data_IF_423716231267
#
_entry.id   IF_423716231267
#
_cell.length_a   1.000
_cell.length_b   1.000
_cell.length_c   1.000
_cell.angle_alpha   90.00
_cell.angle_beta   90.00
_cell.angle_gamma   90.00
#
_symmetry.space_group_name_H-M   'P 1'
#
loop_
_entity.id
_entity.type
_entity.pdbx_description
1 polymer ?
#
# COMPACT_ATOMS: atom_id res chain seq x y z
N UNK A 1 -3.59 9.75 55.33
CA UNK A 1 -3.08 8.82 54.37
C UNK A 1 -3.80 9.16 52.76
N UNK A 2 -5.06 9.47 52.34
CA UNK A 2 -5.55 10.15 50.98
C UNK A 2 -4.47 11.33 50.10
N UNK A 3 -3.60 12.38 51.01
CA UNK A 3 -3.06 12.76 50.13
C UNK A 3 -1.95 12.12 49.49
N UNK A 4 -1.30 11.70 50.60
CA UNK A 4 0.03 10.48 50.10
C UNK A 4 -0.60 9.73 49.07
N UNK A 5 -1.77 9.09 48.49
CA UNK A 5 -1.90 8.37 47.65
C UNK A 5 -2.03 9.08 46.00
N UNK A 6 -2.32 10.34 46.60
CA UNK A 6 -2.64 11.29 45.38
C UNK A 6 -1.62 11.54 44.80
N UNK A 7 -0.57 11.61 45.70
CA UNK A 7 0.63 12.10 45.13
C UNK A 7 1.37 11.11 44.37
N UNK A 8 1.33 9.81 44.92
CA UNK A 8 1.80 8.66 44.20
C UNK A 8 1.24 8.28 43.28
N UNK A 9 0.25 8.69 42.42
CA UNK A 9 -0.77 8.37 41.15
C UNK A 9 -0.03 9.76 40.66
N UNK A 10 -0.02 10.52 41.06
CA UNK A 10 0.04 11.44 40.29
C UNK A 10 1.61 11.73 38.89
N UNK A 11 2.66 11.12 40.55
CA UNK A 11 4.42 10.28 40.19
C UNK A 11 3.93 9.62 39.34
N UNK A 12 2.98 8.38 39.19
CA UNK A 12 3.20 6.79 38.38
C UNK A 12 2.62 8.08 36.98
N UNK A 13 1.57 8.55 37.09
CA UNK A 13 1.08 8.86 36.05
C UNK A 13 2.12 10.00 34.82
N UNK A 14 3.10 10.98 35.86
CA UNK A 14 4.16 11.83 35.23
C UNK A 14 5.29 10.60 34.84
N UNK A 15 4.90 9.80 35.28
CA UNK A 15 6.66 8.99 35.25
C UNK A 15 6.03 8.24 33.59
N UNK A 16 4.65 7.23 33.48
CA UNK A 16 4.51 6.21 32.51
C UNK A 16 3.84 7.84 31.28
N UNK A 17 3.93 8.92 31.44
CA UNK A 17 3.66 9.94 30.49
C UNK A 17 5.53 10.21 29.47
N UNK A 18 5.85 10.15 30.76
CA UNK A 18 7.87 10.39 30.13
C UNK A 18 8.05 9.26 29.43
N UNK A 19 8.19 8.36 30.41
CA UNK A 19 8.12 6.58 29.26
C UNK A 19 7.61 6.89 28.03
N UNK A 20 6.65 7.32 27.98
CA UNK A 20 6.04 7.04 26.52
C UNK A 20 6.30 7.71 25.61
N UNK A 21 6.37 9.41 25.99
CA UNK A 21 7.30 10.23 25.43
C UNK A 21 8.45 9.53 24.63
N UNK A 22 9.59 9.30 25.61
CA UNK A 22 11.17 8.71 25.04
C UNK A 22 10.68 7.29 23.93
N UNK A 23 9.87 6.50 24.33
CA UNK A 23 9.36 5.19 23.25
C UNK A 23 8.77 6.15 22.00
N UNK A 24 7.81 7.12 21.95
CA UNK A 24 7.51 7.61 20.90
C UNK A 24 8.48 8.39 20.30
N UNK A 25 9.43 9.43 20.56
CA UNK A 25 11.03 9.77 20.18
C UNK A 25 11.79 9.34 19.71
N UNK A 26 11.91 7.92 20.40
CA UNK A 26 12.53 7.28 19.76
C UNK A 26 12.51 5.87 18.40
N UNK A 27 11.14 5.91 18.63
CA UNK A 27 10.75 5.65 17.29
C UNK A 27 10.85 6.32 16.31
N UNK A 28 10.09 7.70 16.11
CA UNK A 28 9.78 8.84 15.33
C UNK A 28 11.51 9.18 14.93
N UNK A 29 12.52 9.29 15.76
CA UNK A 29 13.99 8.75 15.15
C UNK A 29 14.52 7.92 14.24
N UNK A 30 14.02 7.25 14.41
CA UNK A 30 14.25 6.16 13.70
C UNK A 30 13.84 6.10 12.65
N UNK A 31 12.06 6.05 12.86
CA UNK A 31 11.68 6.11 11.09
C UNK A 31 11.95 7.38 10.44
N UNK A 32 12.60 8.32 10.70
CA UNK A 32 12.93 9.48 10.00
C UNK A 32 14.54 9.36 9.63
N UNK A 33 15.39 8.63 10.81
CA UNK A 33 16.61 8.23 10.24
C UNK A 33 16.29 7.07 9.17
N UNK A 34 15.42 6.24 9.23
CA UNK A 34 15.42 4.86 7.81
C UNK A 34 14.87 5.89 6.48
N UNK A 35 13.45 6.92 6.65
CA UNK A 35 13.19 7.27 5.62
C UNK A 35 14.98 8.21 4.88
N UNK A 36 15.55 8.86 5.39
CA UNK A 36 16.87 9.95 5.15
C UNK A 36 17.74 8.69 4.49
N UNK A 37 18.10 7.44 4.91
CA UNK A 37 18.83 6.33 4.26
C UNK A 37 17.71 5.70 2.75
N UNK A 38 16.73 5.50 2.38
CA UNK A 38 15.67 5.14 1.67
C UNK A 38 15.98 6.54 0.54
N UNK A 39 15.66 7.28 0.91
CA UNK A 39 15.83 9.05 0.23
C UNK A 39 17.49 9.09 -0.62
N UNK A 40 18.41 8.81 0.12
CA UNK A 40 19.96 8.71 -0.09
C UNK A 40 19.92 7.61 -1.36
N UNK A 41 19.40 6.46 -0.71
CA UNK A 41 19.77 5.38 -1.91
C UNK A 41 18.96 5.23 -2.94
N UNK A 42 17.89 6.16 -2.76
CA UNK A 42 16.82 6.21 -4.41
C UNK A 42 17.56 7.46 -5.51
N UNK A 43 17.99 8.55 -4.72
CA UNK A 43 18.21 9.33 -4.92
C UNK A 43 19.64 9.17 -5.63
N UNK A 44 20.69 8.67 -5.14
CA UNK A 44 22.03 8.68 -5.71
C UNK A 44 21.91 7.16 -6.86
N UNK A 45 20.74 6.99 -6.99
CA UNK A 45 21.05 5.46 -8.09
C UNK A 45 21.32 5.60 -9.59
N UNK A 46 22.25 6.86 -9.63
CA UNK A 46 22.85 6.82 -10.84
C UNK A 46 24.27 6.57 -10.69
N UNK A 47 24.55 6.48 -9.47
CA UNK A 47 25.91 5.74 -9.26
C UNK A 47 26.25 4.62 -8.92
N UNK A 48 25.12 3.93 -8.69
CA UNK A 48 24.88 2.34 -8.75
C UNK A 48 23.73 1.89 -8.46
N UNK A 49 23.51 0.16 -9.28
CA UNK A 49 21.98 -0.04 -8.79
C UNK A 49 21.16 -0.12 -7.38
N UNK A 50 20.51 -0.33 -7.57
CA UNK A 50 19.46 -0.42 -6.13
C UNK A 50 18.88 -1.69 -6.72
N UNK A 51 18.66 -2.59 -5.53
CA UNK A 51 17.50 -3.83 -5.68
C UNK A 51 16.79 -3.90 -4.89
N UNK A 52 15.89 -4.25 -4.30
CA UNK A 52 14.68 -5.16 -3.56
C UNK A 52 14.67 -6.35 -2.90
N UNK A 53 15.11 -6.37 -2.15
CA UNK A 53 15.46 -7.61 -1.13
C UNK A 53 14.36 -7.87 -0.51
N UNK A 54 13.39 -9.20 -0.20
CA UNK A 54 12.15 -9.58 0.23
C UNK A 54 12.09 -10.57 0.57
N UNK A 55 11.29 -10.93 2.05
CA UNK A 55 11.25 -11.67 2.63
C UNK A 55 9.53 -12.13 2.63
N UNK A 56 9.14 -13.26 2.39
CA UNK A 56 7.58 -13.94 2.46
C UNK A 56 6.90 -13.40 4.44
N UNK A 57 6.26 -12.86 4.53
CA UNK A 57 5.40 -13.04 5.70
C UNK A 57 4.09 -13.26 5.75
N UNK A 58 2.93 -13.24 4.42
CA UNK A 58 1.81 -13.98 4.50
C UNK A 58 1.50 -14.25 3.23
N UNK A 59 0.55 -15.90 3.09
CA UNK A 59 -0.36 -16.25 2.05
C UNK A 59 -1.91 -15.53 2.50
N UNK A 60 -2.45 -14.88 1.87
CA UNK A 60 -3.93 -14.71 1.24
C UNK A 60 -4.38 -15.60 0.62
N UNK A 61 -4.94 -16.91 1.18
CA UNK A 61 -5.00 -18.14 0.52
C UNK A 61 -6.10 -17.80 -0.46
N UNK A 62 -6.30 -18.19 -1.83
CA UNK A 62 -7.57 -18.21 -2.59
C UNK A 62 -8.64 -19.01 -2.22
N UNK A 63 -9.49 -19.54 -2.75
CA UNK A 63 -10.50 -20.31 -2.50
C UNK A 63 -10.77 -21.14 -4.11
N UNK A 64 -11.88 -21.86 -3.61
CA UNK A 64 -12.35 -22.79 -5.46
C UNK A 64 -12.43 -21.60 -6.37
N UNK A 65 -13.50 -20.43 -6.13
CA UNK A 65 -13.82 -19.80 -6.94
C UNK A 65 -13.11 -18.11 -6.82
N UNK A 66 -12.31 -18.02 -5.87
CA UNK A 66 -11.95 -16.27 -5.87
C UNK A 66 -10.29 -16.94 -5.77
N UNK A 67 -9.70 -16.79 -7.09
CA UNK A 67 -8.55 -17.23 -7.26
C UNK A 67 -7.11 -16.66 -7.94
N UNK A 68 -7.72 -15.21 -8.16
CA UNK A 68 -6.83 -14.18 -8.82
C UNK A 68 -6.58 -13.18 -8.09
N UNK A 69 -4.95 -13.24 -7.47
CA UNK A 69 -5.24 -12.25 -6.59
C UNK A 69 -4.77 -10.38 -7.00
N UNK A 70 -5.10 -9.54 -6.30
CA UNK A 70 -5.42 -8.15 -6.84
C UNK A 70 -4.59 -7.18 -5.91
N UNK A 71 -5.66 -6.08 -5.45
CA UNK A 71 -4.96 -4.70 -5.10
C UNK A 71 -4.89 -5.40 -3.36
N UNK A 72 -3.20 -4.87 -2.87
CA UNK A 72 -3.58 -5.44 -0.99
C UNK A 72 -2.96 -3.42 -0.43
N UNK A 73 -3.27 -3.68 1.13
CA UNK A 73 -3.12 -2.21 1.63
C UNK A 73 -2.77 -3.14 2.88
N UNK A 74 -2.83 -2.08 3.90
CA UNK A 74 -2.97 -2.16 5.55
C UNK A 74 -2.74 -1.12 6.20
N UNK A 75 -3.79 -1.19 7.54
CA UNK A 75 -3.81 0.03 8.35
C UNK A 75 -2.69 -0.28 9.66
N UNK A 76 -1.30 -1.11 9.02
CA UNK A 76 -0.42 -0.95 9.94
C UNK A 76 -1.02 -2.14 11.10
N UNK A 77 -1.58 -3.15 11.11
CA UNK A 77 -2.36 -4.06 12.27
C UNK A 77 -2.60 -5.10 10.86
N UNK A 78 -3.53 -5.04 10.22
CA UNK A 78 -4.06 -6.26 9.15
C UNK A 78 -3.67 -5.79 7.98
N UNK A 79 -3.20 -6.99 7.35
CA UNK A 79 -3.03 -6.67 5.73
C UNK A 79 -4.49 -7.21 5.25
N UNK A 80 -4.97 -6.03 4.15
CA UNK A 80 -6.37 -6.34 3.57
C UNK A 80 -5.48 -6.71 1.80
N UNK A 81 -6.49 -7.94 1.43
CA UNK A 81 -5.94 -8.53 0.14
C UNK A 81 -7.49 -8.69 -0.58
N UNK A 82 -7.52 -8.43 -2.04
CA UNK A 82 -8.56 -8.86 -3.18
C UNK A 82 -8.16 -10.04 -3.88
N UNK A 83 -8.81 -11.01 -3.33
CA UNK A 83 -8.79 -12.63 -4.13
C UNK A 83 -10.18 -12.60 -4.97
N UNK A 84 -10.47 -12.56 -6.26
CA UNK A 84 -11.44 -12.18 -7.38
C UNK A 84 -11.70 -13.45 -8.33
N UNK A 85 -13.11 -13.70 -8.44
CA UNK A 85 -13.31 -15.04 -9.54
C UNK A 85 -12.16 -14.64 -10.75
N UNK A 86 -12.49 -15.67 -11.67
CA UNK A 86 -11.48 -15.32 -12.74
C UNK A 86 -12.43 -14.27 -14.04
N UNK A 87 -13.67 -14.70 -13.52
CA UNK A 87 -14.82 -13.47 -14.67
C UNK A 87 -15.00 -12.30 -14.23
N UNK A 88 -14.15 -11.94 -13.58
CA UNK A 88 -14.62 -10.45 -12.79
C UNK A 88 -16.07 -9.98 -12.03
N UNK A 89 -16.83 -11.51 -11.63
CA UNK A 89 -18.12 -11.13 -11.34
C UNK A 89 -18.25 -11.04 -9.93
N UNK A 90 -16.91 -11.49 -9.31
CA UNK A 90 -17.03 -10.46 -7.73
C UNK A 90 -16.05 -11.08 -7.29
N UNK A 91 -15.78 -10.45 -5.78
CA UNK A 91 -14.27 -10.48 -4.88
C UNK A 91 -14.43 -10.64 -3.93
N UNK A 92 -13.61 -11.23 -2.99
CA UNK A 92 -13.75 -11.24 -1.91
C UNK A 92 -12.53 -10.11 -0.99
N UNK A 93 -12.50 -9.93 0.50
CA UNK A 93 -11.69 -9.23 0.88
C UNK A 93 -10.82 -10.32 2.06
N UNK A 94 -9.35 -10.58 1.78
CA UNK A 94 -8.58 -11.20 2.94
C UNK A 94 -8.35 -10.62 3.92
N UNK A 95 -8.36 -10.70 5.05
CA UNK A 95 -8.09 -10.24 6.42
C UNK A 95 -6.76 -10.96 6.84
N UNK A 96 -6.02 -10.68 7.25
CA UNK A 96 -4.93 -11.02 7.92
C UNK A 96 -3.79 -10.02 9.29
N UNK A 97 -3.17 -10.36 9.84
CA UNK A 97 -2.32 -9.81 11.15
C UNK A 97 -1.35 -9.46 9.89
N UNK A 98 -0.82 -8.29 10.28
CA UNK A 98 0.31 -7.81 9.74
C UNK A 98 1.70 -8.08 10.59
N UNK A 99 1.49 -9.08 11.61
CA UNK A 99 2.84 -9.29 12.33
C UNK A 99 3.15 -10.61 12.61
N UNK A 100 2.05 -11.69 11.78
CA UNK A 100 2.47 -12.87 11.44
C UNK A 100 1.91 -13.43 10.45
N UNK A 101 1.10 -13.30 9.75
CA UNK A 101 0.06 -13.53 8.53
C UNK A 101 -0.87 -13.81 8.88
N UNK A 102 -1.44 -14.10 10.15
CA UNK A 102 -2.18 -15.09 10.78
C UNK A 102 -3.55 -14.83 9.87
N UNK A 103 -4.70 -15.19 9.51
CA UNK A 103 -5.69 -15.38 9.44
C UNK A 103 -6.88 -14.59 9.94
N UNK A 104 -7.74 -13.81 9.89
CA UNK A 104 -8.35 -13.25 10.88
C UNK A 104 -9.93 -13.43 10.34
N UNK A 105 -10.41 -12.83 9.08
CA UNK A 105 -11.42 -12.40 8.31
C UNK A 105 -11.75 -12.53 7.29
N UNK A 106 -12.68 -13.14 6.33
CA UNK A 106 -13.09 -12.77 5.02
C UNK A 106 -14.41 -12.09 4.67
N UNK A 107 -14.36 -10.82 4.00
CA UNK A 107 -15.77 -10.31 3.57
C UNK A 107 -16.56 -11.57 2.64
N UNK A 108 -18.16 -11.26 2.85
CA UNK A 108 -19.39 -11.73 2.20
C UNK A 108 -18.76 -11.16 0.22
N UNK A 109 -19.13 -11.93 -0.51
CA UNK A 109 -18.78 -11.19 -1.86
C UNK A 109 -19.15 -10.27 -1.96
N UNK A 110 -17.76 -9.80 -2.37
CA UNK A 110 -18.45 -8.13 -3.08
C UNK A 110 -18.71 -7.55 -4.72
N UNK A 111 -19.00 -6.25 -5.07
CA UNK A 111 -19.05 -6.28 -6.48
C UNK A 111 -18.30 -5.16 -6.61
N UNK A 112 -16.47 -5.63 -6.75
CA UNK A 112 -15.81 -3.72 -6.74
C UNK A 112 -15.32 -4.17 -8.00
N UNK A 113 -15.76 -4.95 -9.67
CA UNK A 113 -15.16 -5.43 -10.52
C UNK A 113 -14.03 -5.87 -10.55
N UNK A 114 -12.55 -5.37 -10.96
CA UNK A 114 -11.67 -6.47 -10.91
C UNK A 114 -11.18 -5.78 -9.29
N UNK A 115 -10.91 -4.82 -8.46
CA UNK A 115 -10.99 -4.90 -7.24
C UNK A 115 -9.38 -4.46 -7.55
N UNK A 116 -8.98 -4.00 -8.62
CA UNK A 116 -7.34 -3.65 -9.51
C UNK A 116 -6.35 -3.39 -8.24
N UNK A 117 -7.05 -2.18 -7.17
CA UNK A 117 -5.42 -2.04 -6.13
C UNK A 117 -6.37 -1.50 -5.36
N UNK A 118 -5.88 -1.50 -3.69
CA UNK A 118 -6.30 -0.63 -2.29
C UNK A 118 -5.63 -0.07 -2.19
N UNK A 119 -5.95 1.15 -1.35
CA UNK A 119 -5.23 2.11 -0.59
C UNK A 119 -6.22 2.22 1.16
N UNK A 120 -4.96 2.42 1.97
CA UNK A 120 -6.06 2.59 3.56
C UNK A 120 -5.68 3.92 3.67
N UNK A 121 -6.92 4.62 3.74
CA UNK A 121 -6.99 5.96 4.33
C UNK A 121 -7.30 6.26 5.82
N UNK A 122 -6.19 6.62 6.25
CA UNK A 122 -6.37 6.31 7.59
C UNK A 122 -6.76 7.61 8.47
N UNK A 123 -6.74 8.32 7.82
CA UNK A 123 -7.67 9.69 8.49
C UNK A 123 -9.28 9.57 8.77
N UNK A 124 -9.71 8.83 7.77
CA UNK A 124 -10.77 8.44 7.67
C UNK A 124 -11.30 7.19 8.06
N UNK A 125 -10.56 6.40 8.64
CA UNK A 125 -10.52 4.64 8.60
C UNK A 125 -11.34 4.05 8.37
N UNK A 126 -10.63 4.01 6.68
CA UNK A 126 -11.70 3.00 5.83
C UNK A 126 -10.41 2.36 4.44
N UNK A 127 -10.77 1.95 3.80
CA UNK A 127 -10.37 1.01 2.71
C UNK A 127 -10.69 2.20 1.34
N UNK A 128 -10.00 2.28 0.41
CA UNK A 128 -10.31 2.99 -1.08
C UNK A 128 -9.74 1.81 -1.52
N UNK A 129 -11.01 1.22 -3.03
CA UNK A 129 -10.87 0.33 -3.76
C UNK A 129 -10.57 1.62 -5.13
N UNK A 130 -9.63 0.94 -6.24
CA UNK A 130 -9.97 1.30 -7.34
C UNK A 130 -10.49 -0.24 -8.15
N UNK A 131 -11.60 0.23 -9.00
CA UNK A 131 -12.07 -0.89 -9.50
C UNK A 131 -11.55 -1.27 -10.42
N UNK A 132 -10.67 -0.23 -11.19
CA UNK A 132 -9.59 -1.36 -12.33
C UNK A 132 -10.71 -0.14 -13.68
N UNK A 133 -9.95 -0.18 -14.57
CA UNK A 133 -9.93 0.67 -15.75
C UNK A 133 -11.18 0.03 -16.68
N UNK A 134 -11.16 -0.90 -16.44
CA UNK A 134 -12.69 -1.60 -17.45
C UNK A 134 -14.12 -0.89 -16.90
N UNK A 135 -14.16 -0.85 -15.86
CA UNK A 135 -15.62 -0.26 -15.09
C UNK A 135 -15.23 0.93 -14.61
N UNK A 136 -14.67 2.06 -15.25
CA UNK A 136 -14.64 3.58 -15.33
C UNK A 136 -13.81 4.02 -14.00
N UNK A 137 -14.11 5.47 -13.42
CA UNK A 137 -13.20 6.14 -12.56
C UNK A 137 -13.98 5.94 -10.93
N UNK A 138 -14.47 4.87 -11.29
CA UNK A 138 -14.98 4.53 -9.20
C UNK A 138 -14.32 4.01 -8.86
N UNK A 139 -14.04 4.91 -6.89
CA UNK A 139 -13.23 4.30 -5.93
C UNK A 139 -14.52 3.96 -5.15
N UNK A 140 -14.53 3.03 -4.60
CA UNK A 140 -15.16 2.09 -3.85
C UNK A 140 -14.62 2.07 -1.85
N UNK A 141 -15.74 2.49 -1.34
CA UNK A 141 -15.57 2.84 0.20
C UNK A 141 -15.26 1.37 0.65
N UNK A 142 -14.40 0.97 2.06
CA UNK A 142 -14.90 -0.44 2.35
C UNK A 142 -14.67 -0.03 3.96
N UNK A 143 -15.50 -0.84 4.33
CA UNK A 143 -14.89 -0.44 6.38
C UNK A 143 -14.08 -1.95 6.59
N UNK A 144 -13.00 -1.21 6.76
CA UNK A 144 -11.83 -2.24 7.40
C UNK A 144 -12.03 -3.45 8.40
N UNK A 145 -13.17 -2.87 9.57
CA UNK A 145 -13.62 -3.78 10.95
C UNK A 145 -15.16 -4.58 10.54
N UNK A 146 -15.70 -4.25 9.35
CA UNK A 146 -16.56 -5.13 9.04
C UNK A 146 -16.68 -6.19 7.16
N UNK A 147 -15.82 -5.07 6.45
CA UNK A 147 -15.78 -5.58 5.17
C UNK A 147 -16.16 -5.44 4.49
N UNK A 148 -17.46 -4.16 4.79
CA UNK A 148 -18.57 -3.67 3.90
C UNK A 148 -18.41 -2.95 2.91
N UNK A 149 -19.13 -2.51 2.09
CA UNK A 149 -19.01 -0.99 0.90
C UNK A 149 -19.69 -0.63 1.79
N UNK A 150 -18.96 0.93 1.96
CA UNK A 150 -19.83 1.97 2.95
C UNK A 150 -20.36 3.07 2.08
N UNK A 151 -19.29 3.10 0.73
CA UNK A 151 -19.85 4.55 -0.59
C UNK A 151 -19.19 4.07 -1.39
N UNK A 152 -18.99 4.96 -2.39
CA UNK A 152 -18.04 5.44 -3.48
C UNK A 152 -18.03 6.57 -3.73
N UNK A 153 -16.93 6.90 -4.77
CA UNK A 153 -17.28 8.25 -5.42
C UNK A 153 -16.89 7.97 -6.99
N UNK A 154 -17.78 8.84 -8.21
CA UNK A 154 -17.01 8.83 -9.35
C UNK A 154 -16.23 9.68 -9.84
N UNK A 155 -15.02 9.73 -10.46
CA UNK A 155 -14.39 10.19 -10.91
C UNK A 155 -14.12 10.63 -12.09
N UNK A 156 -13.84 11.85 -12.81
CA UNK A 156 -13.87 12.41 -14.14
C UNK A 156 -12.95 11.22 -14.94
N UNK A 157 -12.13 10.65 -14.42
CA UNK A 157 -10.92 10.00 -15.08
C UNK A 157 -11.11 8.31 -14.29
N UNK A 158 -10.48 7.70 -15.30
CA UNK A 158 -10.05 6.25 -14.63
C UNK A 158 -9.11 5.77 -13.97
N UNK A 159 -9.89 5.24 -12.80
CA UNK A 159 -8.55 4.92 -11.82
C UNK A 159 -7.99 3.15 -11.81
N UNK A 160 -7.02 3.20 -12.27
CA UNK A 160 -6.36 1.53 -11.85
C UNK A 160 -5.62 1.16 -11.19
N UNK A 161 -4.71 1.75 -10.30
CA UNK A 161 -3.96 1.90 -9.39
C UNK A 161 -4.25 3.42 -8.18
N UNK A 162 -4.37 3.15 -6.95
CA UNK A 162 -4.43 3.93 -6.54
C UNK A 162 -3.21 3.57 -4.76
N UNK A 163 -2.87 5.02 -4.23
CA UNK A 163 -2.06 4.93 -2.99
C UNK A 163 -2.45 6.19 -2.27
N UNK A 164 -2.43 6.51 -0.89
CA UNK A 164 -3.02 7.39 -0.23
C UNK A 164 -1.84 7.96 0.52
N UNK A 165 -1.30 9.90 0.92
CA UNK A 165 -0.30 9.53 1.99
C UNK A 165 -1.16 10.57 2.79
N UNK A 166 -0.76 9.88 4.04
CA UNK A 166 -1.96 10.52 5.21
C UNK A 166 -1.27 11.95 5.67
N UNK A 167 0.24 12.25 5.81
CA UNK A 167 0.99 13.20 5.74
C UNK A 167 0.54 14.81 5.23
N UNK A 168 0.29 14.35 3.85
CA UNK A 168 -0.75 15.61 3.25
C UNK A 168 -1.89 15.29 2.67
N UNK A 169 -2.51 14.14 3.26
CA UNK A 169 -4.08 14.31 2.99
C UNK A 169 -4.41 13.84 1.38
N UNK A 170 -3.50 13.48 0.75
CA UNK A 170 -3.81 13.11 -1.10
C UNK A 170 -3.35 12.24 -1.37
N UNK A 171 -4.53 11.66 -2.10
CA UNK A 171 -4.46 10.66 -3.47
C UNK A 171 -3.35 10.55 -4.36
N UNK A 172 -3.29 9.75 -5.15
CA UNK A 172 -2.35 9.48 -6.57
C UNK A 172 -3.33 8.39 -7.04
N UNK A 173 -3.71 8.62 -7.95
CA UNK A 173 -4.19 7.67 -9.20
C UNK A 173 -3.06 7.39 -10.39
N UNK A 174 -3.48 5.70 -10.60
CA UNK A 174 -2.74 6.14 -12.25
C UNK A 174 -3.77 5.26 -13.24
N UNK A 175 -3.51 5.79 -14.16
CA UNK A 175 -4.62 5.68 -15.40
C UNK A 175 -3.81 5.11 -16.73
N UNK A 176 -4.25 3.77 -17.17
CA UNK A 176 -3.48 3.09 -18.40
C UNK A 176 -1.98 2.95 -18.15
N UNK A 177 -1.27 2.87 -16.92
CA UNK A 177 0.00 2.90 -16.62
C UNK A 177 0.66 3.76 -17.08
N UNK A 178 0.44 4.96 -17.55
CA UNK A 178 0.68 6.71 -18.62
C UNK A 178 0.45 7.44 -17.77
N UNK A 179 -0.39 7.99 -16.80
CA UNK A 179 -1.21 9.37 -16.66
C UNK A 179 -0.68 8.72 -14.75
N UNK A 180 -0.26 9.51 -14.20
CA UNK A 180 -0.24 9.92 -13.09
C UNK A 180 -1.24 11.11 -12.21
N UNK A 181 -2.62 11.19 -11.62
CA UNK A 181 -2.87 11.94 -11.35
C UNK A 181 -3.12 12.05 -9.44
N UNK A 182 -2.96 13.21 -8.81
CA UNK A 182 -2.77 13.63 -7.55
C UNK A 182 -4.02 14.24 -7.38
N UNK A 183 -4.89 13.89 -6.24
CA UNK A 183 -6.09 14.18 -5.74
C UNK A 183 -6.52 14.48 -4.34
N UNK A 184 -6.79 15.37 -4.31
CA UNK A 184 -6.91 15.94 -2.39
C UNK A 184 -7.96 15.15 -1.76
N UNK A 185 -8.32 15.32 -0.54
CA UNK A 185 -9.34 14.50 -0.09
C UNK A 185 -10.64 14.50 -0.31
N UNK A 186 -11.07 14.92 -0.78
CA UNK A 186 -12.45 15.15 -1.84
C UNK A 186 -12.63 14.97 -2.98
N UNK A 187 -11.20 14.14 -3.52
CA UNK A 187 -11.12 13.49 -4.71
C UNK A 187 -11.11 14.27 -5.96
N UNK A 188 -11.05 15.31 -5.79
CA UNK A 188 -10.40 16.43 -6.80
C UNK A 188 -9.12 16.24 -7.44
N UNK A 189 -9.28 16.51 -8.87
CA UNK A 189 -7.73 16.25 -9.48
C UNK A 189 -7.04 17.60 -9.10
N UNK A 190 -5.99 17.49 -8.79
CA UNK A 190 -5.26 19.32 -8.52
C UNK A 190 -3.76 19.14 -8.84
N UNK A 191 -3.18 18.10 -9.72
CA UNK A 191 -2.14 17.94 -10.71
C UNK A 191 -2.56 16.12 -11.29
N UNK A 192 -1.64 16.76 -13.01
CA UNK A 192 -1.79 15.77 -13.37
C UNK A 192 -0.35 15.57 -14.06
N UNK A 193 0.46 14.49 -14.11
CA UNK A 193 1.59 13.94 -15.33
C UNK A 193 1.21 13.19 -16.07
N UNK A 194 2.79 13.04 -16.72
CA UNK A 194 2.38 11.97 -17.85
C UNK A 194 4.38 11.08 -17.21
N UNK A 195 4.00 9.54 -16.94
CA UNK A 195 4.87 9.13 -16.91
C UNK A 195 5.76 8.83 -17.84
N UNK A 196 7.19 8.96 -17.34
CA UNK A 196 7.74 9.13 -18.37
C UNK A 196 8.96 7.92 -18.58
N UNK A 197 9.15 6.79 -17.80
CA UNK A 197 9.30 5.78 -17.53
C UNK A 197 8.73 5.01 -18.92
N UNK A 198 10.05 4.16 -19.97
CA UNK A 198 10.20 3.44 -20.75
C UNK A 198 10.43 2.21 -20.36
N UNK A 199 9.80 1.44 -19.15
CA UNK A 199 10.10 -0.19 -19.04
C UNK A 199 9.82 -0.95 -20.41
N UNK A 200 9.00 -0.74 -20.20
CA UNK A 200 7.93 -1.94 -21.52
C UNK A 200 7.27 -2.98 -20.43
N UNK A 201 6.94 -2.56 -19.26
CA UNK A 201 6.66 -3.68 -18.11
C UNK A 201 4.71 -2.80 -17.58
N UNK A 202 4.55 -3.86 -17.29
CA UNK A 202 3.07 -3.24 -17.03
C UNK A 202 2.61 -2.95 -15.66
N UNK A 203 2.42 -1.86 -15.33
CA UNK A 203 1.70 -1.70 -14.12
C UNK A 203 0.66 -1.94 -13.09
N UNK A 204 0.79 -2.93 -12.20
CA UNK A 204 -0.31 -3.22 -11.22
C UNK A 204 -1.08 -2.60 -10.68
N UNK A 205 -0.20 -2.30 -9.61
CA UNK A 205 -0.53 -1.07 -8.63
C UNK A 205 0.06 -0.14 -8.62
N UNK A 206 0.28 0.56 -7.01
CA UNK A 206 0.71 1.68 -6.68
C UNK A 206 0.65 1.41 -5.30
N UNK A 207 2.18 2.20 -4.49
CA UNK A 207 2.31 2.44 -3.13
C UNK A 207 2.56 3.30 -3.18
N UNK A 208 2.75 3.84 -1.76
CA UNK A 208 3.32 5.76 -1.42
C UNK A 208 3.96 5.39 0.05
N UNK A 209 5.05 6.28 0.08
CA UNK A 209 5.24 7.07 1.67
C UNK A 209 5.54 8.52 1.76
N UNK A 210 5.96 9.03 2.29
CA UNK A 210 6.10 10.85 2.73
C UNK A 210 6.40 11.11 1.37
N UNK A 211 7.22 10.47 0.46
CA UNK A 211 8.11 11.23 -0.57
C UNK A 211 7.73 10.72 -1.79
N UNK A 212 7.55 9.05 -2.07
CA UNK A 212 7.71 8.80 -3.31
C UNK A 212 6.61 8.24 -3.59
N UNK A 213 6.14 7.80 -4.72
CA UNK A 213 5.32 6.78 -5.43
C UNK A 213 6.06 6.12 -5.97
N UNK A 214 5.61 4.30 -5.49
CA UNK A 214 6.03 3.06 -6.62
C UNK A 214 4.60 2.49 -6.95
N UNK A 215 5.50 2.36 -8.17
CA UNK A 215 5.05 1.64 -9.25
C UNK A 215 5.29 -0.07 -9.40
N UNK A 216 4.74 -0.98 -8.58
CA UNK A 216 5.30 -2.74 -8.36
C UNK A 216 4.57 -2.81 -10.40
N UNK A 217 6.07 -3.28 -10.85
CA UNK A 217 5.42 -3.27 -12.45
C UNK A 217 6.28 -4.76 -13.09
N UNK A 218 5.42 -5.29 -13.78
CA UNK A 218 5.30 -7.06 -14.10
C UNK A 218 5.88 -7.26 -15.49
N UNK A 219 6.38 -7.89 -16.08
CA UNK A 219 6.88 -8.39 -17.52
C UNK A 219 6.58 -9.91 -17.53
N UNK A 220 6.49 -10.21 -19.21
CA UNK A 220 6.33 -12.05 -19.67
C UNK A 220 7.25 -12.76 -18.87
N UNK A 221 7.84 -12.84 -18.46
CA UNK A 221 9.13 -13.79 -17.89
C UNK A 221 8.92 -13.78 -16.39
N UNK A 222 8.02 -12.74 -15.80
CA UNK A 222 7.33 -12.92 -14.28
C UNK A 222 8.88 -12.06 -13.70
N UNK A 223 9.87 -11.40 -14.53
CA UNK A 223 10.26 -10.11 -13.74
C UNK A 223 10.29 -9.18 -13.18
N UNK A 224 10.28 -8.46 -12.12
CA UNK A 224 9.51 -7.22 -11.78
C UNK A 224 10.63 -6.19 -11.56
N UNK A 225 10.35 -5.37 -11.45
CA UNK A 225 10.65 -3.97 -11.28
C UNK A 225 9.66 -2.85 -10.57
N UNK A 226 10.54 -1.91 -10.09
CA UNK A 226 9.72 -0.82 -9.20
C UNK A 226 9.84 0.52 -9.37
N UNK A 227 9.46 0.94 -10.44
CA UNK A 227 9.63 2.26 -10.37
C UNK A 227 9.20 3.53 -9.99
N UNK A 228 9.87 4.36 -9.75
CA UNK A 228 9.70 5.41 -8.33
C UNK A 228 9.42 6.60 -8.85
N UNK A 229 8.72 7.99 -8.72
CA UNK A 229 8.13 8.60 -9.00
C UNK A 229 8.32 9.64 -7.68
N UNK A 230 8.22 11.11 -7.16
CA UNK A 230 8.18 11.67 -6.25
C UNK A 230 6.59 12.22 -6.67
N UNK A 231 5.84 12.93 -5.74
CA UNK A 231 4.65 13.38 -5.51
C UNK A 231 4.37 14.83 -6.84
N UNK A 232 5.68 15.17 -7.26
CA UNK A 232 5.74 16.17 -8.24
C UNK A 232 5.57 16.10 -9.42
N UNK A 233 5.22 14.24 -9.55
CA UNK A 233 5.82 13.70 -11.12
C UNK A 233 6.90 13.55 -11.54
N UNK A 234 7.95 13.36 -10.51
CA UNK A 234 9.29 13.46 -11.17
C UNK A 234 9.90 11.72 -10.95
N UNK A 235 10.45 11.14 -12.38
CA UNK A 235 10.61 10.33 -12.46
C UNK A 235 12.62 10.01 -11.97
N UNK A 236 12.37 9.47 -10.61
CA UNK A 236 13.19 8.92 -9.44
C UNK A 236 14.36 8.08 -10.05
N UNK A 237 13.98 6.81 -9.90
CA UNK A 237 14.91 5.62 -10.25
C UNK A 237 14.10 4.02 -10.65
N UNK A 238 14.14 3.50 -11.02
CA UNK A 238 13.88 1.66 -11.52
C UNK A 238 14.42 1.26 -10.60
N UNK A 239 13.96 0.30 -9.52
CA UNK A 239 14.44 -0.89 -8.83
C UNK A 239 13.89 -2.32 -9.25
N UNK A 240 15.12 -3.07 -9.36
CA UNK A 240 14.97 -4.66 -9.54
C UNK A 240 14.38 -4.93 -8.33
N UNK A 241 12.93 -5.79 -8.19
CA UNK A 241 12.81 -6.91 -7.19
C UNK A 241 13.35 -8.13 -7.66
N UNK A 242 13.56 -8.72 -5.99
CA UNK A 242 14.03 -10.09 -6.22
C UNK A 242 12.35 -11.63 -6.21
N UNK A 243 11.58 -10.85 -6.28
CA UNK A 243 10.38 -11.57 -6.58
C UNK A 243 10.13 -11.68 -7.91
N UNK A 244 9.62 -12.97 -8.41
CA UNK A 244 9.56 -13.55 -10.05
C UNK A 244 8.20 -14.00 -10.14
N UNK A 245 7.38 -12.90 -9.65
CA UNK A 245 5.61 -13.62 -9.87
C UNK A 245 5.21 -12.45 -10.05
N UNK A 246 4.03 -12.31 -10.88
CA UNK A 246 3.20 -10.75 -10.96
C UNK A 246 3.05 -9.76 -9.72
N UNK A 247 3.46 -9.24 -10.03
CA UNK A 247 3.12 -7.71 -9.02
C UNK A 247 1.88 -7.58 -8.85
N UNK A 248 1.15 -7.50 -7.72
CA UNK A 248 -0.04 -6.57 -7.94
C UNK A 248 -0.15 -5.16 -7.44
N UNK A 249 0.68 -5.27 -6.22
CA UNK A 249 0.60 -3.81 -5.04
C UNK A 249 1.25 -4.11 -4.54
N UNK A 250 2.04 -2.48 -4.06
CA UNK A 250 2.27 -2.13 -3.02
C UNK A 250 2.35 -1.14 -1.73
N UNK A 251 2.24 -1.38 -0.78
CA UNK A 251 2.16 -0.39 0.61
C UNK A 251 2.87 -0.05 1.27
N UNK A 252 3.47 1.09 2.09
CA UNK A 252 3.96 1.54 3.27
C UNK A 252 3.48 2.04 4.33
N UNK A 253 4.09 0.94 5.63
CA UNK A 253 3.27 0.78 6.75
C UNK A 253 4.27 1.00 8.31
N UNK A 254 4.32 1.44 8.73
CA UNK A 254 5.02 1.32 9.98
C UNK A 254 6.83 1.18 10.01
N UNK A 255 6.84 1.88 8.70
CA UNK A 255 8.07 2.32 8.46
C UNK A 255 9.17 0.94 7.66
N UNK A 256 7.97 0.35 6.94
CA UNK A 256 8.65 -0.55 6.12
C UNK A 256 7.42 -0.42 4.79
N UNK A 257 8.23 -1.51 3.96
CA UNK A 257 7.46 -1.58 2.88
C UNK A 257 6.99 -3.15 2.18
N UNK A 258 5.74 -3.02 1.66
CA UNK A 258 4.98 -4.64 2.02
C UNK A 258 4.36 -4.59 0.00
N UNK A 259 5.43 -5.89 -0.41
CA UNK A 259 5.19 -6.28 -1.76
C UNK A 259 3.66 -7.00 -1.68
N UNK A 260 2.51 -7.20 -3.10
CA UNK A 260 1.59 -8.04 -3.09
C UNK A 260 2.18 -8.52 -4.17
N UNK A 261 1.97 -10.08 -4.14
CA UNK A 261 2.04 -10.61 -5.59
C UNK A 261 0.99 -12.34 -5.85
N UNK A 262 0.62 -12.35 -7.13
CA UNK A 262 -0.01 -12.97 -7.26
C UNK A 262 0.59 -14.24 -7.62
N UNK A 263 0.30 -15.13 -6.75
CA UNK A 263 0.67 -16.58 -6.83
C UNK A 263 -0.73 -17.49 -7.13
N UNK A 264 -0.86 -18.01 -8.86
CA UNK A 264 -1.60 -18.44 -8.79
C UNK A 264 -2.10 -19.59 -8.27
N UNK A 265 -1.15 -21.19 -7.60
CA UNK A 265 -1.50 -22.33 -6.71
C UNK A 265 -1.59 -21.64 -5.34
N UNK A 266 -1.53 -20.64 -4.84
CA UNK A 266 -1.35 -20.22 -3.36
C UNK A 266 -2.80 -19.18 -3.01
N UNK A 267 -2.24 -18.17 -3.88
CA UNK A 267 -3.20 -16.70 -3.82
C UNK A 267 -2.61 -15.46 -3.66
N UNK A 268 -2.15 -14.81 -2.88
CA UNK A 268 -1.41 -13.58 -2.46
C UNK A 268 -0.71 -13.72 -1.37
N UNK A 269 0.86 -13.53 -2.19
CA UNK A 269 1.76 -13.40 -1.67
C UNK A 269 2.54 -12.48 -0.92
N UNK A 270 2.03 -11.81 0.48
CA UNK A 270 2.66 -10.99 0.95
C UNK A 270 4.55 -11.12 1.78
N UNK A 271 5.34 -9.66 0.79
CA UNK A 271 6.32 -9.57 1.06
C UNK A 271 6.91 -8.20 2.07
N UNK A 272 7.51 -8.38 3.01
CA UNK A 272 8.42 -7.32 3.37
C UNK A 272 9.23 -6.92 2.84
N UNK A 273 9.80 -5.86 1.82
CA UNK A 273 10.92 -5.50 1.20
C UNK A 273 11.96 -4.24 1.89
N UNK A 274 13.46 -4.33 1.24
CA UNK A 274 13.97 -3.85 1.98
C UNK A 274 15.32 -3.06 0.61
N UNK A 275 15.36 -1.85 0.44
CA UNK A 275 16.10 -1.05 -0.48
C UNK A 275 17.18 -1.63 -0.29
N UNK A 276 18.54 -2.02 -0.93
CA UNK A 276 19.88 -2.14 -1.42
C UNK A 276 20.72 -1.63 -2.11
N UNK A 277 21.99 -1.26 -1.99
CA UNK A 277 22.58 -1.38 -2.74
C UNK A 277 23.61 -2.69 -3.60
N UNK A 278 23.13 -2.90 -4.78
CA UNK A 278 24.10 -4.16 -5.36
C UNK A 278 25.51 -3.49 -5.77
#
# INVERSE_FOLDING_TARGET
>A
MKRILWIVIALLLVSLVIVCCVFCGKAGDRLMKRENVVSSILEGSEEYTVSLKSTKIAVLEKTKEYVVAQGCCSDGKYIYGVIRKSDDSGVIIRKHKLSDGSYVATSEELFLGHGNDLTYDAKNDRIVCAQGQSLGGVLVFIDPHTLTITGSVELDTKAGAITYNEKTDRYAISRGGKTLEILNSDFEIIASYQRTDKTGYTAQGMGSDDHYLYFPMSFKDRKNIVVVYDWDGNYITTVKSDVTREAESMFWVNGKYYFAHNYFLEGMNVWEGEFTIE
#
